data_IF_262746830859
#
_entry.id   IF_262746830859
#
_cell.length_a   1.000
_cell.length_b   1.000
_cell.length_c   1.000
_cell.angle_alpha   90.00
_cell.angle_beta   90.00
_cell.angle_gamma   90.00
#
_symmetry.space_group_name_H-M   'P 1'
#
loop_
_entity.id
_entity.type
_entity.pdbx_description
1 polymer ?
#
# COMPACT_ATOMS: atom_id res chain seq x y z
N UNK A 1 0.14 -9.63 10.89
CA UNK A 1 -0.42 -9.84 9.25
C UNK A 1 -1.56 -8.63 9.30
N UNK A 2 -0.96 -7.57 8.23
CA UNK A 2 -1.79 -6.48 8.15
C UNK A 2 -3.26 -6.90 7.22
N UNK A 3 -4.29 -7.37 7.64
CA UNK A 3 -5.55 -7.07 7.27
C UNK A 3 -5.46 -6.13 6.00
N UNK A 4 -5.79 -7.06 5.04
CA UNK A 4 -5.96 -6.24 3.42
C UNK A 4 -7.44 -5.42 3.74
N UNK A 5 -6.95 -3.93 3.49
CA UNK A 5 -8.48 -3.19 3.06
C UNK A 5 -9.33 -3.82 2.17
N UNK A 6 -10.29 -3.43 1.73
CA UNK A 6 -11.29 -4.05 0.82
C UNK A 6 -12.00 -2.60 0.10
N UNK A 7 -12.83 -2.49 -1.02
CA UNK A 7 -13.37 -1.89 -1.57
C UNK A 7 -14.29 -1.00 -1.18
N UNK A 8 -15.62 -2.21 -0.50
CA UNK A 8 -16.35 -2.12 0.07
C UNK A 8 -17.15 -3.12 0.70
N UNK A 9 -17.71 -2.66 1.95
CA UNK A 9 -18.21 -3.95 2.70
C UNK A 9 -18.85 -5.25 1.97
N UNK A 10 -19.42 -4.91 0.55
CA UNK A 10 -20.14 -5.78 -0.32
C UNK A 10 -18.93 -6.52 -0.88
N UNK A 11 -17.90 -6.19 -1.03
CA UNK A 11 -16.54 -6.89 -1.40
C UNK A 11 -16.30 -7.42 -0.14
N UNK A 12 -16.11 -6.96 1.06
CA UNK A 12 -15.46 -7.69 1.95
C UNK A 12 -16.55 -9.27 2.18
N UNK A 13 -17.93 -8.77 2.38
CA UNK A 13 -18.91 -9.70 2.24
C UNK A 13 -18.21 -11.10 1.15
N UNK A 14 -17.85 -10.56 -0.22
CA UNK A 14 -17.61 -11.44 -1.00
C UNK A 14 -16.14 -12.34 -1.00
N UNK A 15 -15.50 -11.70 -0.44
CA UNK A 15 -14.06 -11.70 -0.10
C UNK A 15 -14.59 -12.90 1.09
N UNK A 16 -14.89 -12.81 1.90
CA UNK A 16 -15.53 -13.65 3.31
C UNK A 16 -16.10 -15.27 2.81
N UNK A 17 -16.64 -14.95 1.93
CA UNK A 17 -17.69 -16.33 1.58
C UNK A 17 -16.67 -17.08 0.16
N UNK A 18 -15.94 -16.46 -0.56
CA UNK A 18 -14.75 -17.10 -1.40
C UNK A 18 -14.03 -17.42 -0.60
N UNK A 19 -13.35 -17.22 0.75
CA UNK A 19 -12.00 -17.62 1.74
C UNK A 19 -13.02 -19.32 2.52
N UNK A 20 -14.16 -18.69 2.87
CA UNK A 20 -15.11 -19.99 3.14
C UNK A 20 -15.05 -21.16 2.30
N UNK A 21 -15.27 -21.20 0.82
CA UNK A 21 -15.34 -21.79 -0.21
C UNK A 21 -13.83 -22.17 -0.08
N UNK A 22 -12.46 -21.57 -0.30
CA UNK A 22 -11.07 -21.92 -0.07
C UNK A 22 -10.88 -22.87 0.99
N UNK A 23 -11.27 -22.21 2.38
CA UNK A 23 -11.10 -23.66 3.10
C UNK A 23 -11.77 -24.65 3.21
N UNK A 24 -13.04 -24.85 2.21
CA UNK A 24 -13.96 -26.28 2.46
C UNK A 24 -12.92 -27.22 1.05
N UNK A 25 -12.30 -26.57 -0.06
CA UNK A 25 -11.79 -27.02 -0.80
C UNK A 25 -12.11 -27.03 -2.01
N UNK A 26 -13.31 -26.18 -2.10
CA UNK A 26 -13.96 -26.11 -3.39
C UNK A 26 -13.54 -25.12 -4.63
N UNK A 27 -12.93 -24.27 -4.01
CA UNK A 27 -12.04 -23.48 -5.11
C UNK A 27 -10.57 -23.36 -4.47
N UNK A 28 -9.78 -23.25 -5.60
CA UNK A 28 -8.22 -23.35 -5.86
C UNK A 28 -7.71 -21.87 -5.27
N UNK A 29 -6.53 -22.20 -5.07
CA UNK A 29 -5.32 -20.88 -4.47
C UNK A 29 -5.39 -20.14 -5.98
N UNK A 30 -5.69 -20.43 -7.32
CA UNK A 30 -5.82 -19.10 -8.07
C UNK A 30 -7.18 -18.38 -7.85
N UNK A 31 -8.20 -18.86 -7.92
CA UNK A 31 -9.48 -18.70 -7.95
C UNK A 31 -9.62 -17.65 -6.69
N UNK A 32 -8.43 -17.94 -5.59
CA UNK A 32 -8.75 -16.99 -4.15
C UNK A 32 -8.22 -15.75 -4.87
N UNK A 33 -6.64 -16.01 -5.31
CA UNK A 33 -6.10 -14.72 -6.07
C UNK A 33 -6.71 -13.83 -6.77
N UNK A 34 -7.58 -14.53 -7.83
CA UNK A 34 -8.42 -13.67 -8.36
C UNK A 34 -9.58 -13.08 -7.32
N UNK A 35 -10.05 -13.53 -6.10
CA UNK A 35 -10.87 -12.71 -5.63
C UNK A 35 -10.51 -11.56 -4.77
N UNK A 36 -9.04 -11.48 -4.45
CA UNK A 36 -7.92 -10.65 -3.99
C UNK A 36 -8.01 -9.98 -4.66
N UNK A 37 -7.66 -10.04 -6.08
CA UNK A 37 -7.46 -8.53 -6.96
C UNK A 37 -8.74 -7.91 -7.02
N UNK A 38 -10.12 -8.50 -7.26
CA UNK A 38 -11.04 -8.06 -7.61
C UNK A 38 -11.66 -7.20 -5.57
N UNK A 39 -11.31 -7.34 -4.64
CA UNK A 39 -11.96 -7.02 -3.33
C UNK A 39 -11.32 -6.28 -2.95
N UNK A 40 -9.84 -6.32 -2.93
CA UNK A 40 -8.69 -5.53 -2.43
C UNK A 40 -8.38 -3.77 -3.06
N UNK A 41 -8.63 -2.91 -2.00
CA UNK A 41 -8.66 -1.78 -2.51
C UNK A 41 -7.44 -1.25 -2.77
N UNK A 42 -6.99 -0.32 -3.99
CA UNK A 42 -5.91 0.19 -4.07
C UNK A 42 -5.23 0.74 -3.16
N UNK A 43 -4.38 1.03 -3.61
CA UNK A 43 -3.26 2.52 -2.98
C UNK A 43 -3.69 3.41 -2.99
N UNK A 44 -3.93 3.72 -1.42
CA UNK A 44 -4.14 5.78 -1.24
C UNK A 44 -3.92 6.53 -2.25
N UNK A 45 -4.31 7.55 -2.37
CA UNK A 45 -3.40 8.91 -3.38
C UNK A 45 -3.14 9.52 -2.39
N UNK A 46 -1.62 10.23 -2.53
CA UNK A 46 -1.33 11.09 -1.51
C UNK A 46 -0.87 12.19 -2.05
N UNK A 47 -0.98 12.96 -1.25
CA UNK A 47 -0.76 14.97 -1.56
C UNK A 47 0.60 15.00 -1.33
N UNK A 48 1.04 15.87 -1.75
CA UNK A 48 2.80 16.28 -1.50
C UNK A 48 3.04 16.30 -0.09
N UNK A 49 1.90 17.38 0.81
CA UNK A 49 1.42 17.07 2.22
C UNK A 49 1.90 16.17 2.96
N UNK A 50 0.83 15.00 2.53
CA UNK A 50 1.15 14.24 3.41
C UNK A 50 2.60 13.06 3.30
N UNK A 51 2.94 12.92 1.85
CA UNK A 51 4.20 12.62 1.52
C UNK A 51 5.24 13.02 2.70
N UNK A 52 5.36 14.26 2.57
CA UNK A 52 6.38 15.47 3.53
C UNK A 52 6.08 14.55 4.81
N UNK A 53 4.66 14.80 5.61
CA UNK A 53 4.70 14.14 6.78
C UNK A 53 5.14 12.80 7.16
N UNK A 54 4.64 11.80 6.19
CA UNK A 54 4.63 10.33 6.65
C UNK A 54 6.95 10.14 6.74
N UNK A 55 7.51 10.96 5.71
CA UNK A 55 8.64 11.04 6.22
C UNK A 55 9.20 12.36 7.54
N UNK A 56 8.38 12.70 7.54
CA UNK A 56 8.72 13.66 9.00
C UNK A 56 8.42 12.34 10.54
N UNK A 57 7.54 11.63 10.11
CA UNK A 57 6.94 11.00 11.62
C UNK A 57 7.95 10.15 11.34
N UNK A 58 8.72 9.48 10.30
CA UNK A 58 10.11 8.43 10.56
C UNK A 58 10.92 9.09 10.73
N UNK A 59 11.05 10.43 11.18
CA UNK A 59 12.52 11.08 11.19
C UNK A 59 13.68 11.20 10.45
N UNK A 60 13.48 11.30 9.42
CA UNK A 60 14.30 10.98 8.21
C UNK A 60 14.73 12.04 6.84
N UNK A 61 15.87 12.12 6.51
CA UNK A 61 16.16 13.37 5.73
C UNK A 61 14.95 12.79 4.06
N UNK A 62 15.23 13.35 3.43
CA UNK A 62 15.05 13.53 1.78
C UNK A 62 15.43 11.72 1.03
N UNK A 63 17.19 12.27 1.34
CA UNK A 63 17.90 11.03 0.50
C UNK A 63 18.00 9.78 1.54
N UNK A 64 17.64 9.93 2.75
CA UNK A 64 17.41 8.34 3.48
C UNK A 64 16.25 7.74 3.07
N UNK A 65 14.79 8.90 3.22
CA UNK A 65 13.65 8.38 2.81
C UNK A 65 13.89 7.56 0.91
N UNK A 66 14.59 8.47 0.09
CA UNK A 66 14.64 7.46 -0.90
C UNK A 66 15.00 6.29 -1.13
N UNK A 67 16.38 6.73 -0.26
CA UNK A 67 17.00 4.97 -0.14
C UNK A 67 15.96 3.69 0.10
N UNK A 68 15.34 4.19 1.35
CA UNK A 68 14.25 3.49 1.78
C UNK A 68 13.59 2.67 0.93
N UNK A 69 13.07 3.67 -0.14
CA UNK A 69 11.69 3.35 -1.13
C UNK A 69 12.03 3.67 -2.43
N UNK A 70 13.55 2.76 -2.31
CA UNK A 70 14.67 2.40 -3.69
C UNK A 70 14.49 3.59 -4.93
N UNK A 71 14.50 4.53 -4.44
CA UNK A 71 14.07 6.04 -5.40
C UNK A 71 14.91 6.91 -4.99
N UNK A 72 14.89 8.17 -6.06
CA UNK A 72 15.83 9.21 -5.79
C UNK A 72 15.24 10.40 -4.76
N UNK A 73 16.26 11.11 -4.35
CA UNK A 73 15.76 11.82 -3.88
C UNK A 73 15.71 13.43 -4.66
N UNK A 74 15.48 13.20 -5.54
CA UNK A 74 14.94 13.94 -6.77
C UNK A 74 13.60 13.55 -6.98
N UNK A 75 13.14 12.32 -7.04
CA UNK A 75 11.82 12.07 -7.02
C UNK A 75 10.92 12.40 -5.68
N UNK A 76 11.82 11.90 -4.33
CA UNK A 76 10.69 12.37 -3.06
C UNK A 76 10.89 13.60 -3.31
N UNK A 77 11.49 14.86 -3.60
CA UNK A 77 11.55 16.19 -3.84
C UNK A 77 10.61 16.40 -4.43
N UNK A 78 10.21 16.17 -5.52
CA UNK A 78 8.69 15.96 -6.47
C UNK A 78 7.55 15.74 -6.14
N UNK A 79 7.30 14.67 -5.68
CA UNK A 79 6.52 14.02 -4.84
C UNK A 79 6.13 14.86 -4.02
N UNK A 80 6.80 15.45 -2.79
CA UNK A 80 6.70 16.61 -2.03
C UNK A 80 5.77 18.07 -2.31
N UNK A 81 6.71 18.30 -3.12
CA UNK A 81 6.42 19.79 -4.06
C UNK A 81 5.23 19.64 -4.61
N UNK A 82 4.70 18.38 -5.35
CA UNK A 82 3.50 18.22 -6.16
C UNK A 82 3.53 17.88 -7.80
N UNK A 83 5.03 18.19 -7.96
CA UNK A 83 5.34 18.02 -9.66
C UNK A 83 5.02 16.67 -10.04
N UNK A 84 5.51 15.69 -8.84
CA UNK A 84 4.67 14.44 -9.13
C UNK A 84 3.73 13.47 -8.39
N UNK A 85 2.88 12.60 -8.67
CA UNK A 85 2.46 11.96 -7.35
C UNK A 85 2.92 10.88 -7.83
N UNK A 86 3.35 9.90 -6.35
CA UNK A 86 3.75 8.39 -6.50
C UNK A 86 2.76 7.55 -6.86
N UNK A 87 2.75 6.74 -7.79
CA UNK A 87 1.54 6.04 -8.33
C UNK A 87 2.20 4.29 -7.87
N UNK A 88 0.92 3.44 -8.14
CA UNK A 88 1.30 1.77 -7.93
C UNK A 88 1.75 1.43 -6.59
N UNK A 89 3.16 0.55 -7.27
CA UNK A 89 4.09 0.37 -6.02
C UNK A 89 4.46 1.52 -4.96
N UNK A 90 4.94 3.06 -5.58
CA UNK A 90 5.58 3.98 -4.70
C UNK A 90 3.86 4.34 -3.89
N UNK A 91 3.01 4.55 -4.25
CA UNK A 91 1.69 4.81 -3.38
C UNK A 91 1.69 3.47 -2.01
N UNK A 92 1.87 2.29 -2.37
CA UNK A 92 1.84 1.25 -2.05
C UNK A 92 2.85 0.98 -0.36
N UNK A 93 3.71 1.75 -1.14
CA UNK A 93 5.15 1.95 -0.54
C UNK A 93 5.00 2.97 0.86
N UNK A 94 4.20 3.85 0.64
CA UNK A 94 3.82 5.18 1.71
C UNK A 94 3.00 4.39 2.45
N UNK A 95 1.95 4.00 2.00
CA UNK A 95 1.20 3.31 2.64
C UNK A 95 1.64 2.10 3.35
N UNK A 96 2.33 1.91 3.37
CA UNK A 96 3.23 0.76 4.38
C UNK A 96 3.72 1.43 5.49
N UNK A 97 4.42 2.41 5.01
CA UNK A 97 5.84 3.55 6.07
C UNK A 97 4.39 4.41 6.95
N UNK A 98 3.41 4.20 6.29
CA UNK A 98 2.56 5.21 6.94
C UNK A 98 2.19 4.68 8.41
N UNK A 99 1.91 3.74 7.74
CA UNK A 99 0.98 2.34 8.97
C UNK A 99 1.96 1.53 9.39
N UNK A 100 3.52 1.74 9.30
CA UNK A 100 4.56 0.71 10.36
C UNK A 100 5.55 1.31 10.89
N UNK A 101 5.69 2.18 9.73
CA UNK A 101 7.54 2.97 9.77
C UNK A 101 8.24 2.55 8.90
N UNK A 102 9.51 3.01 9.23
CA UNK A 102 10.54 1.85 8.13
C UNK A 102 11.10 0.20 8.97
N UNK A 103 10.48 -0.21 9.69
CA UNK A 103 10.59 -1.36 10.23
C UNK A 103 9.93 -2.57 8.94
N UNK A 104 9.32 -1.33 8.20
CA UNK A 104 8.37 -2.59 7.04
C UNK A 104 9.61 -3.32 5.92
N UNK A 105 11.02 -3.05 6.10
CA UNK A 105 12.03 -3.02 5.29
C UNK A 105 12.72 -3.50 5.87
N UNK A 106 12.54 -4.18 7.44
CA UNK A 106 13.57 -5.29 7.87
C UNK A 106 12.75 -6.43 7.86
#
# INVERSE_FOLDING_TARGET
>A
MTEPRFKSDASAAVHSAASGLHRAGLIGKKTMREYDALCIEAAPDFDARAIARIRKSVNVSQSVFAAYLNTTTSTVRQWEQGDKKPSGMAARLLQLVQKHGLAVFS
#
